data_IF_925554805240
#
_entry.id   IF_925554805240
#
_cell.length_a   1.000
_cell.length_b   1.000
_cell.length_c   1.000
_cell.angle_alpha   90.00
_cell.angle_beta   90.00
_cell.angle_gamma   90.00
#
_symmetry.space_group_name_H-M   'P 1'
#
loop_
_entity.id
_entity.type
_entity.pdbx_description
1 polymer ?
#
# COMPACT_ATOMS: atom_id res chain seq x y z
N UNK A 1 -6.15 -14.41 7.87
CA UNK A 1 -7.33 -14.23 6.48
C UNK A 1 -8.22 -13.36 6.66
N UNK A 2 -9.02 -13.66 7.68
CA UNK A 2 -9.98 -12.62 8.25
C UNK A 2 -9.44 -11.44 8.17
N UNK A 3 -8.71 -11.09 9.19
CA UNK A 3 -8.13 -9.60 9.09
C UNK A 3 -8.26 -8.94 8.22
N UNK A 4 -7.10 -8.90 7.00
CA UNK A 4 -7.09 -8.32 5.84
C UNK A 4 -8.36 -7.74 5.11
N UNK A 5 -9.24 -8.87 4.92
CA UNK A 5 -10.65 -8.69 4.06
C UNK A 5 -12.00 -7.41 5.68
N UNK A 6 -11.67 -7.75 6.80
CA UNK A 6 -12.01 -6.85 7.45
C UNK A 6 -11.48 -5.83 7.12
N UNK A 7 -10.17 -5.18 7.55
CA UNK A 7 -9.59 -3.68 7.04
C UNK A 7 -9.64 -3.40 5.84
N UNK A 8 -10.03 -3.91 4.43
CA UNK A 8 -9.77 -3.50 3.24
C UNK A 8 -11.78 -3.56 3.08
N UNK A 9 -12.29 -3.75 3.93
CA UNK A 9 -14.01 -3.09 4.18
C UNK A 9 -13.79 -2.36 5.31
N UNK A 10 -13.00 -1.87 6.15
CA UNK A 10 -12.85 -0.97 7.18
C UNK A 10 -12.54 0.51 6.57
N UNK A 11 -11.36 0.39 5.60
CA UNK A 11 -11.21 1.26 4.40
C UNK A 11 -12.40 1.32 4.17
N UNK A 12 -12.78 0.82 3.42
CA UNK A 12 -14.10 1.41 2.43
C UNK A 12 -15.12 1.77 3.12
N UNK A 13 -15.94 1.46 4.35
CA UNK A 13 -16.32 2.03 5.38
C UNK A 13 -16.32 3.14 5.82
N UNK A 14 -14.98 3.30 6.39
CA UNK A 14 -14.33 4.54 6.63
C UNK A 14 -14.40 6.00 5.71
N UNK A 15 -14.03 5.10 4.69
CA UNK A 15 -13.69 6.82 3.60
C UNK A 15 -15.43 6.88 2.92
N UNK A 16 -16.41 6.03 3.09
CA UNK A 16 -17.73 6.61 3.01
C UNK A 16 -17.56 6.30 1.00
N UNK A 17 -16.73 5.34 0.78
CA UNK A 17 -16.47 4.79 -0.69
C UNK A 17 -17.90 4.06 -1.36
N UNK A 18 -18.65 5.26 -2.32
CA UNK A 18 -19.86 4.05 -2.82
C UNK A 18 -19.40 2.80 -3.37
N UNK A 19 -20.20 1.94 -3.80
CA UNK A 19 -19.92 0.89 -4.29
C UNK A 19 -18.97 0.61 -4.84
N UNK A 20 -18.13 1.44 -5.85
CA UNK A 20 -17.12 1.52 -6.59
C UNK A 20 -15.50 2.51 -5.98
N UNK A 21 -14.75 1.78 -6.04
CA UNK A 21 -13.57 2.93 -5.62
C UNK A 21 -12.47 1.88 -6.46
N UNK A 22 -11.39 3.32 -6.53
CA UNK A 22 -10.48 3.05 -7.50
C UNK A 22 -8.81 3.17 -6.05
N UNK A 23 -8.05 2.33 -5.99
CA UNK A 23 -6.82 1.74 -5.40
C UNK A 23 -5.47 1.83 -6.07
N UNK A 24 -5.08 3.03 -5.74
CA UNK A 24 -3.58 2.57 -6.01
C UNK A 24 -2.37 2.06 -4.96
N UNK A 25 -1.50 0.59 -5.73
CA UNK A 25 -0.71 -0.21 -4.90
C UNK A 25 0.45 0.43 -5.59
N UNK A 26 1.49 1.06 -4.69
CA UNK A 26 2.84 1.98 -5.00
C UNK A 26 3.81 1.08 -3.60
N UNK A 27 5.06 1.31 -4.37
CA UNK A 27 6.22 1.16 -3.40
C UNK A 27 7.30 0.98 -3.74
N UNK A 28 8.56 0.24 -3.52
CA UNK A 28 9.56 0.18 -4.14
C UNK A 28 9.49 -1.08 -5.00
N UNK A 29 10.19 -1.20 -5.99
CA UNK A 29 10.68 -2.81 -7.03
C UNK A 29 10.55 -4.14 -5.50
N UNK A 30 10.06 -5.46 -6.17
CA UNK A 30 10.04 -6.47 -4.76
C UNK A 30 8.88 -6.53 -3.42
N UNK A 31 8.53 -5.30 -3.24
CA UNK A 31 7.92 -4.82 -2.13
C UNK A 31 6.71 -6.46 -2.10
N UNK A 32 6.46 -6.69 -3.32
CA UNK A 32 5.33 -7.55 -3.51
C UNK A 32 3.92 -6.90 -4.15
N UNK A 33 3.52 -5.91 -4.79
CA UNK A 33 2.22 -5.39 -4.71
C UNK A 33 1.60 -5.87 -5.90
N UNK A 34 2.19 -6.17 -6.95
CA UNK A 34 1.49 -7.59 -8.37
C UNK A 34 1.18 -8.76 -7.11
N UNK A 35 2.17 -9.08 -6.52
CA UNK A 35 1.46 -10.48 -5.49
C UNK A 35 0.49 -10.44 -5.23
N UNK A 36 0.13 -9.10 -3.95
CA UNK A 36 -1.06 -8.29 -3.23
C UNK A 36 -2.19 -8.62 -4.46
N UNK A 37 -2.12 -7.56 -5.59
CA UNK A 37 -3.26 -7.77 -6.59
C UNK A 37 -3.92 -9.23 -6.87
N UNK A 38 -2.85 -9.99 -7.13
CA UNK A 38 -3.39 -11.23 -7.44
C UNK A 38 -3.70 -12.19 -6.56
N UNK A 39 -3.40 -11.98 -5.27
CA UNK A 39 -4.20 -12.76 -4.16
C UNK A 39 -5.45 -12.09 -3.83
N UNK A 40 -5.59 -10.52 -3.91
CA UNK A 40 -7.07 -10.44 -4.06
C UNK A 40 -7.94 -10.92 -5.03
N UNK A 41 -7.21 -11.01 -6.23
CA UNK A 41 -8.12 -10.84 -7.22
C UNK A 41 -8.73 -12.75 -7.61
N UNK A 42 -7.88 -13.22 -7.38
CA UNK A 42 -7.62 -15.03 -7.37
C UNK A 42 -7.57 -15.92 -5.65
N UNK A 43 -7.45 -15.16 -4.98
CA UNK A 43 -6.90 -15.72 -3.84
C UNK A 43 -5.83 -16.93 -3.90
N UNK A 44 -5.05 -16.35 -4.84
CA UNK A 44 -3.86 -17.55 -5.11
C UNK A 44 -2.15 -16.55 -4.86
N UNK A 45 -1.19 -17.20 -4.85
CA UNK A 45 -0.16 -16.16 -5.03
C UNK A 45 0.70 -16.59 -6.19
N UNK A 46 1.04 -15.77 -7.01
CA UNK A 46 1.89 -15.77 -7.95
C UNK A 46 2.73 -14.98 -7.69
N UNK A 47 4.09 -15.58 -8.00
CA UNK A 47 4.97 -14.82 -8.09
C UNK A 47 5.56 -14.27 -9.66
N UNK A 48 5.63 -12.66 -9.67
CA UNK A 48 6.13 -11.85 -10.80
C UNK A 48 7.33 -11.12 -11.15
N UNK A 49 7.73 -11.42 -12.61
CA UNK A 49 8.92 -10.59 -12.19
C UNK A 49 8.56 -8.96 -12.25
N UNK A 50 9.76 -7.93 -11.88
CA UNK A 50 9.48 -6.87 -11.65
C UNK A 50 8.16 -6.24 -12.87
N UNK A 51 7.28 -5.07 -12.18
CA UNK A 51 6.15 -4.60 -13.06
C UNK A 51 7.18 -3.52 -13.99
N UNK A 52 7.09 -3.57 -14.97
CA UNK A 52 7.42 -2.57 -16.18
C UNK A 52 6.18 -1.52 -16.69
N UNK A 53 5.24 -2.11 -16.64
CA UNK A 53 3.94 -1.39 -16.86
C UNK A 53 3.31 -1.26 -16.22
N UNK A 54 2.10 -0.83 -15.87
CA UNK A 54 1.08 -0.24 -14.92
C UNK A 54 -0.27 -1.12 -15.47
N UNK A 55 -0.30 -1.66 -14.76
CA UNK A 55 -1.81 -3.11 -14.97
C UNK A 55 -2.94 -2.59 -13.79
N UNK A 56 -3.98 -2.79 -14.03
CA UNK A 56 -5.10 -2.74 -13.14
C UNK A 56 -5.63 -3.77 -13.36
N UNK A 57 -6.71 -4.15 -12.35
CA UNK A 57 -7.53 -4.98 -12.13
C UNK A 57 -8.72 -4.96 -11.37
N UNK A 58 -9.88 -4.99 -11.89
CA UNK A 58 -10.99 -5.34 -11.09
C UNK A 58 -11.12 -6.00 -9.90
N UNK A 59 -11.67 -5.74 -8.66
CA UNK A 59 -11.66 -6.62 -7.82
C UNK A 59 -12.97 -6.69 -6.86
N UNK A 60 -13.99 -7.61 -6.46
CA UNK A 60 -14.94 -7.62 -6.00
C UNK A 60 -14.92 -8.39 -4.52
N UNK A 61 -15.15 -7.51 -3.33
CA UNK A 61 -15.54 -7.76 -2.21
C UNK A 61 -16.93 -7.74 -1.47
N UNK A 62 -17.50 -8.60 -1.82
CA UNK A 62 -19.27 -8.46 -1.17
C UNK A 62 -19.42 -7.56 -2.17
N UNK A 63 -20.55 -6.42 -1.87
CA UNK A 63 -20.86 -5.62 -2.76
C UNK A 63 -20.49 -4.40 -2.98
N UNK A 64 -19.07 -4.67 -2.93
CA UNK A 64 -18.29 -3.47 -3.32
C UNK A 64 -17.10 -4.00 -4.57
N UNK A 65 -16.99 -2.97 -5.83
CA UNK A 65 -16.08 -3.22 -6.49
C UNK A 65 -14.97 -2.13 -6.43
N UNK A 66 -13.75 -2.97 -6.38
CA UNK A 66 -12.86 -1.82 -6.92
C UNK A 66 -11.76 -1.72 -7.81
N UNK A 67 -11.24 -1.10 -8.77
CA UNK A 67 -9.93 -0.67 -9.73
C UNK A 67 -8.59 -0.72 -8.66
N UNK A 68 -8.11 -1.98 -8.75
CA UNK A 68 -6.53 -1.55 -8.20
C UNK A 68 -5.59 -1.25 -9.47
N UNK A 69 -4.67 -0.28 -9.40
CA UNK A 69 -3.91 -0.21 -10.39
C UNK A 69 -2.69 -0.57 -9.89
N UNK A 70 -1.84 -1.29 -10.10
CA UNK A 70 0.21 -2.24 -10.07
C UNK A 70 0.84 -1.44 -10.59
N UNK A 71 1.42 -0.07 -10.04
CA UNK A 71 2.77 0.71 -10.64
C UNK A 71 4.06 -0.01 -10.43
N UNK A 72 4.75 -0.01 -11.39
CA UNK A 72 6.46 -0.29 -11.28
C UNK A 72 6.67 0.19 -10.33
N UNK A 73 7.89 -0.31 -9.30
CA UNK A 73 8.26 0.10 -8.01
C UNK A 73 10.04 0.65 -8.00
N UNK A 74 10.53 0.35 -9.50
CA UNK A 74 11.99 1.19 -9.81
C UNK A 74 11.97 2.48 -10.29
N UNK A 75 12.99 3.13 -9.99
CA UNK A 75 13.47 4.17 -9.97
C UNK A 75 12.32 5.25 -11.02
N UNK A 76 12.71 4.46 -12.56
CA UNK A 76 11.94 4.88 -13.49
C UNK A 76 10.59 4.93 -13.78
N UNK A 77 9.70 3.94 -13.10
CA UNK A 77 8.22 3.76 -13.07
C UNK A 77 7.95 4.63 -12.14
N UNK A 78 8.61 4.89 -10.86
CA UNK A 78 8.03 5.68 -10.03
C UNK A 78 7.23 7.43 -10.45
N UNK A 79 8.19 7.62 -11.52
CA UNK A 79 7.76 8.61 -11.93
C UNK A 79 6.53 9.54 -12.43
N UNK A 80 5.79 7.92 -12.86
CA UNK A 80 4.17 7.77 -13.69
C UNK A 80 3.37 7.69 -12.05
N UNK A 81 3.80 7.65 -11.08
CA UNK A 81 2.72 7.29 -10.07
C UNK A 81 1.73 8.96 -9.44
N UNK A 82 2.68 9.62 -9.52
CA UNK A 82 1.87 11.04 -9.39
C UNK A 82 0.46 11.11 -10.62
N UNK A 83 0.90 10.65 -11.78
CA UNK A 83 0.26 10.83 -12.88
C UNK A 83 -1.13 9.79 -12.57
N UNK A 84 -1.49 9.13 -11.63
CA UNK A 84 -2.50 8.57 -10.85
C UNK A 84 -3.19 9.04 -9.62
N UNK A 85 -2.67 10.27 -9.18
CA UNK A 85 -3.11 10.58 -8.18
C UNK A 85 -4.35 11.25 -8.02
N UNK A 86 -4.80 11.81 -9.34
CA UNK A 86 -6.21 12.63 -9.62
C UNK A 86 -7.41 11.74 -9.58
N UNK A 87 -6.83 10.50 -10.14
CA UNK A 87 -7.85 9.31 -10.51
C UNK A 87 -8.37 8.35 -9.32
N UNK A 88 -7.56 8.52 -8.11
CA UNK A 88 -7.85 7.38 -7.56
C UNK A 88 -8.12 7.65 -6.23
N UNK A 89 -8.83 7.19 -5.20
CA UNK A 89 -9.88 7.72 -4.10
C UNK A 89 -8.65 6.69 -2.70
N UNK A 90 -7.67 6.03 -3.17
CA UNK A 90 -6.76 5.59 -1.89
C UNK A 90 -5.56 5.03 -2.57
N UNK A 91 -4.77 5.03 -2.00
CA UNK A 91 -3.13 4.84 -1.81
C UNK A 91 -2.83 3.55 -0.86
N UNK A 92 -2.16 2.33 -1.08
CA UNK A 92 -1.40 1.65 -0.67
C UNK A 92 -0.31 1.45 -0.71
N UNK A 93 0.47 2.12 0.07
CA UNK A 93 2.25 1.88 -0.08
C UNK A 93 2.69 0.61 0.59
N UNK A 94 3.21 -0.04 0.01
CA UNK A 94 3.64 -1.44 0.18
C UNK A 94 5.31 -1.53 0.53
N UNK A 95 5.46 -1.90 1.67
CA UNK A 95 7.06 -1.96 2.02
C UNK A 95 7.74 -3.51 2.00
N UNK A 96 8.59 -3.71 1.40
CA UNK A 96 9.66 -5.06 2.07
C UNK A 96 9.49 -5.34 3.65
N UNK A 97 9.39 -5.64 4.78
CA UNK A 97 9.55 -5.40 6.29
C UNK A 97 10.71 -6.38 6.34
N UNK A 98 11.46 -6.81 5.50
CA UNK A 98 12.83 -7.92 5.78
C UNK A 98 13.67 -7.86 4.66
N UNK A 99 13.83 -6.51 3.90
CA UNK A 99 14.81 -5.61 3.26
C UNK A 99 14.80 -4.37 3.80
N UNK A 100 15.76 -4.33 5.22
CA UNK A 100 16.24 -3.24 5.84
C UNK A 100 17.38 -2.57 4.88
N UNK A 101 17.82 -3.11 4.02
CA UNK A 101 19.14 -2.19 3.26
C UNK A 101 17.85 -1.00 1.96
N UNK A 102 16.89 -1.00 1.99
CA UNK A 102 15.93 -0.28 1.09
C UNK A 102 15.01 0.27 2.45
N UNK A 103 14.89 -0.03 3.40
CA UNK A 103 14.39 1.42 4.35
C UNK A 103 14.76 2.46 4.19
N UNK A 104 15.80 3.26 3.81
CA UNK A 104 16.17 4.48 3.77
C UNK A 104 14.93 4.64 2.29
N UNK A 105 15.26 4.13 1.52
CA UNK A 105 14.54 4.28 0.17
C UNK A 105 13.44 4.34 -0.14
N UNK A 106 12.85 3.59 0.65
CA UNK A 106 11.24 3.44 0.90
C UNK A 106 10.50 4.64 1.78
N UNK A 107 11.56 5.00 2.89
CA UNK A 107 10.90 6.11 3.81
C UNK A 107 11.04 7.65 3.12
N UNK A 108 12.11 7.93 1.82
CA UNK A 108 11.98 9.11 1.14
C UNK A 108 10.91 8.93 0.22
N UNK A 109 10.72 7.97 -0.44
CA UNK A 109 9.41 8.34 -1.05
C UNK A 109 8.35 7.97 -0.70
N UNK A 110 8.00 7.66 0.10
CA UNK A 110 6.69 7.76 1.21
C UNK A 110 6.47 9.22 1.70
N UNK A 111 7.76 9.62 2.14
CA UNK A 111 7.63 11.00 3.06
C UNK A 111 7.31 11.99 1.66
N UNK A 112 8.01 11.92 0.31
CA UNK A 112 7.16 12.68 -0.63
C UNK A 112 5.78 12.65 -0.84
N UNK A 113 5.15 10.94 -0.77
CA UNK A 113 4.05 11.10 -1.61
C UNK A 113 3.49 12.11 -0.12
N UNK A 114 3.72 11.80 0.93
CA UNK A 114 2.71 12.54 2.48
C UNK A 114 2.58 13.72 2.46
N UNK A 115 3.80 14.51 1.33
CA UNK A 115 3.59 15.75 1.04
C UNK A 115 3.13 16.17 -0.08
N UNK A 116 2.83 15.54 -0.50
CA UNK A 116 1.89 15.74 -2.47
C UNK A 116 1.08 16.30 -1.93
N UNK A 117 0.19 17.68 -2.41
CA UNK A 117 -1.09 18.47 -1.64
C UNK A 117 -1.78 17.93 -2.62
N UNK A 118 -1.54 17.23 -4.00
CA UNK A 118 -2.90 16.76 -4.78
C UNK A 118 -3.16 15.49 -4.20
N UNK A 119 -2.96 14.79 -3.26
CA UNK A 119 -3.34 13.51 -2.52
C UNK A 119 -3.41 13.96 -1.09
N UNK A 120 -3.57 15.13 -0.88
CA UNK A 120 -3.69 15.66 0.55
C UNK A 120 -4.83 15.56 1.50
N UNK A 121 -6.37 14.96 0.42
CA UNK A 121 -7.52 14.41 0.72
C UNK A 121 -7.23 12.90 0.47
N UNK A 122 -6.51 12.35 0.07
CA UNK A 122 -6.65 10.84 -0.50
C UNK A 122 -6.04 9.93 1.05
N UNK A 123 -6.50 9.06 1.41
CA UNK A 123 -6.37 8.53 2.26
C UNK A 123 -5.08 6.87 1.99
N UNK A 124 -4.32 7.28 2.83
CA UNK A 124 -2.64 6.16 2.63
C UNK A 124 -2.90 5.39 3.87
N UNK A 125 -2.07 4.15 3.12
CA UNK A 125 -2.14 3.41 4.42
C UNK A 125 -0.87 2.59 3.63
N UNK A 126 -0.23 2.53 4.63
CA UNK A 126 0.97 1.31 5.01
C UNK A 126 1.16 0.16 5.58
N UNK A 127 1.51 -0.64 4.26
CA UNK A 127 1.59 -2.13 4.38
C UNK A 127 3.39 -3.12 4.32
N UNK A 128 3.34 -2.99 5.78
CA UNK A 128 4.85 -4.01 5.91
C UNK A 128 4.38 -5.04 5.48
N UNK A 129 5.52 -5.56 4.16
CA UNK A 129 5.23 -7.04 3.22
C UNK A 129 6.21 -7.94 4.19
N UNK A 130 6.02 -9.37 3.54
CA UNK A 130 6.99 -10.70 3.52
C UNK A 130 7.15 -10.67 5.44
N UNK A 131 6.76 -10.28 6.11
CA UNK A 131 7.51 -10.39 7.97
C UNK A 131 6.97 -11.70 8.34
N UNK A 132 6.32 -12.90 7.28
CA UNK A 132 7.22 -13.97 7.45
C UNK A 132 8.81 -14.55 6.85
N UNK A 133 9.47 -13.87 6.31
CA UNK A 133 10.58 -13.87 6.51
C UNK A 133 11.65 -13.67 8.47
N UNK A 134 12.46 -14.07 8.12
CA UNK A 134 12.89 -14.04 9.26
C UNK A 134 14.05 -12.81 9.68
N UNK A 135 13.98 -12.22 8.69
CA UNK A 135 14.86 -10.77 8.47
C UNK A 135 13.85 -9.50 8.70
N UNK A 136 12.53 -9.77 8.58
CA UNK A 136 11.53 -8.77 8.55
C UNK A 136 11.64 -8.44 10.30
N UNK A 137 11.29 -6.57 10.15
CA UNK A 137 11.04 -6.03 11.31
C UNK A 137 9.99 -5.98 12.11
N UNK A 138 9.80 -5.82 13.33
CA UNK A 138 7.80 -5.81 13.84
C UNK A 138 7.59 -4.28 13.11
N UNK A 139 6.43 -4.66 13.39
CA UNK A 139 5.16 -2.91 13.30
C UNK A 139 6.15 -1.83 13.53
N UNK A 140 6.10 -1.88 14.72
CA UNK A 140 6.54 -0.81 15.46
C UNK A 140 7.75 -0.38 14.96
N UNK A 141 9.12 -0.85 14.94
CA UNK A 141 10.43 -0.64 14.46
C UNK A 141 10.34 0.07 12.75
N UNK A 142 9.58 -0.97 11.97
CA UNK A 142 9.13 -0.46 10.79
C UNK A 142 8.27 1.50 10.34
N UNK A 143 7.27 1.64 11.42
CA UNK A 143 7.02 2.32 11.86
C UNK A 143 8.08 3.46 11.99
N UNK A 144 8.52 3.41 12.95
CA UNK A 144 9.76 4.49 13.76
C UNK A 144 10.54 4.97 12.59
N UNK A 145 10.97 3.88 11.91
CA UNK A 145 11.80 3.93 10.09
C UNK A 145 11.42 4.21 9.29
N UNK A 146 10.03 4.36 9.09
CA UNK A 146 9.46 4.75 7.66
C UNK A 146 8.85 6.27 8.43
N UNK A 147 9.56 7.09 9.65
CA UNK A 147 8.60 8.20 10.25
C UNK A 147 7.30 8.39 10.33
N UNK A 148 6.29 6.88 10.64
CA UNK A 148 5.08 7.18 10.99
C UNK A 148 4.35 7.65 12.10
N UNK A 149 5.34 7.42 13.25
CA UNK A 149 5.09 7.78 14.40
C UNK A 149 4.65 9.46 14.52
N UNK A 150 5.21 10.37 13.90
CA UNK A 150 4.47 11.79 13.59
C UNK A 150 3.65 11.96 13.58
N UNK A 151 2.86 11.36 12.11
CA UNK A 151 1.90 11.59 11.68
C UNK A 151 0.66 10.85 13.03
N UNK A 152 1.28 9.79 13.40
CA UNK A 152 0.30 8.95 14.56
C UNK A 152 -0.21 10.11 15.60
N UNK A 153 0.42 11.01 15.90
CA UNK A 153 -0.05 11.97 17.20
C UNK A 153 -0.56 13.05 16.51
N UNK A 154 -1.17 13.54 15.63
CA UNK A 154 -1.88 14.65 15.18
C UNK A 154 -1.61 15.80 15.14
N UNK A 155 -0.05 16.00 15.22
CA UNK A 155 0.75 16.97 14.93
C UNK A 155 1.02 17.73 13.83
N UNK A 156 0.25 16.80 12.39
CA UNK A 156 -0.08 17.42 11.23
C UNK A 156 -1.16 17.53 11.12
N UNK A 157 -2.01 18.56 11.12
CA UNK A 157 -3.52 18.54 10.69
C UNK A 157 -3.86 18.31 9.39
N UNK A 158 -3.54 17.38 8.55
CA UNK A 158 -4.80 16.64 7.70
C UNK A 158 -5.14 15.41 7.34
N UNK A 159 -6.12 14.90 7.18
CA UNK A 159 -7.27 14.08 7.38
C UNK A 159 -6.67 12.61 6.78
N UNK A 160 -5.28 12.28 6.82
CA UNK A 160 -4.49 11.14 7.27
C UNK A 160 -5.07 9.90 7.90
N UNK A 161 -5.69 8.81 7.59
CA UNK A 161 -5.49 8.02 8.29
C UNK A 161 -4.61 6.76 7.89
N UNK A 162 -3.35 7.11 8.20
CA UNK A 162 -2.04 6.52 8.26
C UNK A 162 -2.34 5.40 9.19
N UNK A 163 -2.64 4.11 8.68
CA UNK A 163 -2.20 2.83 9.16
C UNK A 163 -1.38 1.55 8.82
N UNK A 164 -0.21 1.37 9.63
CA UNK A 164 0.50 0.33 9.36
C UNK A 164 0.19 -0.80 9.43
N UNK A 165 0.07 -2.17 8.53
CA UNK A 165 -0.54 -3.16 8.69
C UNK A 165 0.66 -4.28 8.54
N UNK A 166 1.12 -4.81 9.56
CA UNK A 166 1.71 -6.10 9.58
C UNK A 166 0.85 -7.77 9.35
N UNK A 167 1.29 -8.32 8.41
CA UNK A 167 0.68 -9.53 7.95
C UNK A 167 0.11 -9.78 6.96
N UNK A 168 0.12 -9.36 5.09
CA UNK A 168 -0.50 -10.19 4.40
C UNK A 168 -0.50 -11.36 4.17
N UNK A 169 0.81 -12.39 4.74
CA UNK A 169 0.99 -13.11 4.21
C UNK A 169 1.72 -14.28 5.43
N UNK A 170 0.64 -15.15 6.38
CA UNK A 170 1.27 -16.01 6.90
C UNK A 170 1.23 -17.38 6.13
N UNK A 171 2.80 -18.06 6.05
CA UNK A 171 2.34 -19.38 5.15
C UNK A 171 1.82 -20.08 6.91
N UNK A 172 0.97 -21.17 6.33
CA UNK A 172 0.59 -22.53 7.08
C UNK A 172 1.43 -22.99 7.29
#
# INVERSE_FOLDING_TARGET
>A
MVFFWDWIRNIIAYFGFGRQAKLLLIGLDNAGKSTLMDRLASGRLIQHPPTDQARSKELSLGNITFTAYDLGGHVQARRVWRDYFPAVDGIVFLVDAADSSRFQEASIELDSILHDETISHVPIVVLGNKNDKREAVEEENLSNILGLTIYRTGKVSHNFSLKLYTTIFQRK
#
